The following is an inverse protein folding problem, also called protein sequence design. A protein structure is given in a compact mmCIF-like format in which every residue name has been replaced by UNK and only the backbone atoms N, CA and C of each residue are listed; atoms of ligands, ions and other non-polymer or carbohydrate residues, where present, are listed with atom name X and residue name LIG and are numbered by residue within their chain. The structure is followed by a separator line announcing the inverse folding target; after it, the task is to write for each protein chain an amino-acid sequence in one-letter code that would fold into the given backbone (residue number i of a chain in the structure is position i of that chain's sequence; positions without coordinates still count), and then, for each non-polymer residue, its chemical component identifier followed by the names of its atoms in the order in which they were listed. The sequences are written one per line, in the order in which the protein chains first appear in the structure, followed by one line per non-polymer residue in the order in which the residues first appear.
data_IF_727332864227
#
_entry.id   IF_727332864227
#
_cell.length_a   1.000
_cell.length_b   1.000
_cell.length_c   1.000
_cell.angle_alpha   90.00
_cell.angle_beta   90.00
_cell.angle_gamma   90.00
#
_symmetry.space_group_name_H-M   'P 1'
#
loop_
_entity.id
_entity.type
_entity.pdbx_description
1 polymer ?
#
# COMPACT_ATOMS: atom_id res chain seq x y z
N UNK A 1 -17.54 2.42 -2.55
CA UNK A 1 -17.72 2.01 -3.45
C UNK A 1 -16.24 2.77 -4.31
N UNK A 2 -16.35 1.85 -5.44
CA UNK A 2 -15.03 1.69 -6.16
C UNK A 2 -15.21 2.32 -7.42
N UNK A 3 -14.57 3.87 -7.47
CA UNK A 3 -14.59 4.66 -8.45
C UNK A 3 -14.35 4.14 -10.04
N UNK A 4 -14.30 2.60 -10.44
CA UNK A 4 -13.23 1.99 -11.58
C UNK A 4 -14.75 2.00 -12.78
N UNK A 5 -14.70 3.38 -13.21
CA UNK A 5 -15.84 3.79 -14.12
C UNK A 5 -15.56 2.91 -15.30
N UNK A 6 -14.35 2.65 -15.69
CA UNK A 6 -13.53 1.27 -16.96
C UNK A 6 -14.23 0.31 -17.03
N UNK A 7 -14.38 -0.31 -15.40
CA UNK A 7 -14.63 -1.52 -15.46
C UNK A 7 -16.18 -2.16 -15.31
N UNK A 8 -16.66 -0.91 -14.89
CA UNK A 8 -18.47 -0.84 -14.81
C UNK A 8 -18.83 -0.69 -16.49
N UNK A 9 -17.84 -0.19 -17.36
CA UNK A 9 -18.64 0.23 -18.76
C UNK A 9 -18.56 -1.10 -19.33
N UNK A 10 -17.33 -2.23 -19.11
CA UNK A 10 -17.26 -2.89 -19.78
C UNK A 10 -17.56 -3.98 -19.86
N UNK A 11 -18.26 -4.26 -18.07
CA UNK A 11 -19.22 -5.09 -17.96
C UNK A 11 -20.54 -5.25 -18.72
N UNK A 12 -21.11 -3.57 -18.56
CA UNK A 12 -22.15 -3.60 -19.15
C UNK A 12 -22.44 -4.11 -20.66
N UNK A 13 -21.22 -4.18 -21.54
CA UNK A 13 -21.10 -4.82 -22.56
C UNK A 13 -20.37 -5.99 -22.98
N UNK A 14 -20.82 -6.78 -21.56
CA UNK A 14 -20.13 -8.27 -21.66
C UNK A 14 -18.42 -8.48 -21.49
N UNK A 15 -17.79 -7.31 -21.64
CA UNK A 15 -16.42 -7.36 -21.60
C UNK A 15 -16.19 -7.22 -19.94
N UNK A 16 -15.02 -8.34 -19.98
CA UNK A 16 -14.28 -8.26 -18.68
C UNK A 16 -12.35 -7.75 -18.87
N UNK A 17 -12.10 -7.40 -18.28
CA UNK A 17 -10.49 -6.68 -17.84
C UNK A 17 -10.03 -7.79 -16.90
N UNK A 18 -8.67 -8.53 -16.85
CA UNK A 18 -8.57 -8.37 -15.85
C UNK A 18 -7.44 -7.53 -15.05
N UNK A 19 -7.94 -7.33 -13.38
CA UNK A 19 -7.13 -6.63 -13.01
C UNK A 19 -6.05 -6.84 -12.26
N UNK A 20 -4.49 -5.95 -12.41
CA UNK A 20 -3.14 -6.72 -12.08
C UNK A 20 -3.10 -5.41 -10.69
N UNK A 21 -3.29 -5.77 -9.53
CA UNK A 21 -3.25 -3.95 -8.55
C UNK A 21 -1.66 -4.40 -8.38
N UNK A 22 -1.39 -3.01 -8.27
CA UNK A 22 0.17 -2.76 -8.02
C UNK A 22 0.53 -2.94 -6.89
N UNK A 23 1.84 -3.47 -6.26
CA UNK A 23 2.15 -3.90 -5.22
C UNK A 23 1.91 -3.18 -3.90
N UNK A 24 1.91 -1.76 -3.82
CA UNK A 24 2.01 -0.63 -3.40
C UNK A 24 1.06 0.36 -3.68
N UNK A 25 0.54 0.51 -2.72
CA UNK A 25 -0.78 1.93 -2.56
C UNK A 25 -0.13 3.18 -2.94
N UNK A 26 1.42 3.44 -2.45
CA UNK A 26 1.90 4.67 -2.78
C UNK A 26 3.01 4.41 -2.88
N UNK A 27 4.04 5.45 -3.15
CA UNK A 27 5.64 5.34 -3.22
C UNK A 27 6.10 6.74 -2.90
N UNK A 28 6.29 7.00 -2.02
CA UNK A 28 6.74 7.84 -0.99
C UNK A 28 7.96 7.93 -1.78
N UNK A 29 8.76 9.05 -2.16
CA UNK A 29 9.92 10.00 -2.42
C UNK A 29 9.86 10.89 -1.40
N UNK A 30 11.16 10.99 -0.56
CA UNK A 30 11.15 12.09 0.59
C UNK A 30 12.83 12.51 0.10
N UNK A 31 12.84 13.47 0.63
CA UNK A 31 14.65 14.31 0.44
C UNK A 31 15.71 13.81 0.78
N UNK A 32 16.71 13.71 0.82
CA UNK A 32 17.75 12.58 1.28
C UNK A 32 17.83 11.52 0.20
N UNK A 33 17.23 11.64 -0.71
CA UNK A 33 16.94 9.84 -1.33
C UNK A 33 16.02 9.07 -0.54
N UNK A 34 15.57 9.55 0.65
CA UNK A 34 14.54 8.65 1.71
C UNK A 34 13.50 8.23 0.34
N UNK A 35 13.12 6.54 -0.03
CA UNK A 35 12.13 6.20 -0.34
C UNK A 35 11.20 5.47 0.10
N UNK A 36 10.09 5.25 0.54
CA UNK A 36 9.25 4.59 1.06
C UNK A 36 8.11 4.27 0.58
N UNK A 37 8.09 2.56 0.18
CA UNK A 37 6.57 1.89 -0.17
C UNK A 37 5.61 1.73 0.64
N UNK A 38 4.75 1.86 0.43
CA UNK A 38 2.96 1.58 0.94
C UNK A 38 2.48 0.41 0.62
N UNK A 39 3.61 -0.71 0.81
CA UNK A 39 3.08 -1.78 0.22
C UNK A 39 1.27 -2.39 1.14
N UNK A 40 0.81 -3.14 -0.64
CA UNK A 40 -0.25 -3.42 -0.08
C UNK A 40 -0.07 -4.25 1.15
N UNK A 41 0.64 -5.26 1.11
CA UNK A 41 0.69 -6.27 2.37
C UNK A 41 1.21 -5.50 3.61
N UNK A 42 0.46 -5.62 4.96
CA UNK A 42 0.85 -5.09 6.00
C UNK A 42 1.87 -5.41 6.36
N UNK A 43 2.73 -6.82 6.69
CA UNK A 43 3.87 -6.96 7.00
C UNK A 43 4.73 -6.56 6.07
N UNK A 44 4.77 -6.55 4.80
CA UNK A 44 5.86 -5.96 3.60
C UNK A 44 5.61 -4.50 4.37
N UNK A 45 5.10 -3.59 4.15
CA UNK A 45 4.88 -2.34 4.70
C UNK A 45 5.86 -2.25 6.13
N UNK A 46 4.91 -3.03 7.34
CA UNK A 46 5.51 -2.75 8.64
C UNK A 46 7.29 -3.16 8.42
N UNK A 47 7.47 -4.03 7.61
CA UNK A 47 9.15 -4.66 7.34
C UNK A 47 9.95 -3.15 6.54
N UNK A 48 9.30 -2.90 5.52
CA UNK A 48 10.19 -1.59 5.25
C UNK A 48 10.41 -0.50 6.01
N UNK A 49 9.04 0.26 6.57
CA UNK A 49 9.52 0.94 7.84
C UNK A 49 10.38 0.74 8.73
N UNK A 50 10.71 -0.23 9.39
CA UNK A 50 11.03 -0.59 10.49
C UNK A 50 12.86 -0.84 9.99
N UNK A 51 13.17 -1.22 8.76
CA UNK A 51 14.15 -1.26 7.80
C UNK A 51 15.08 0.14 7.92
N UNK A 52 14.01 1.39 7.30
CA UNK A 52 14.35 2.80 7.06
C UNK A 52 14.39 3.04 8.82
N UNK A 53 13.46 3.14 9.95
CA UNK A 53 13.88 3.71 10.90
C UNK A 53 13.65 2.54 11.97
N UNK A 54 14.83 2.09 12.00
CA UNK A 54 15.40 0.82 13.45
C UNK A 54 15.48 1.06 14.11
N UNK A 55 15.31 2.40 15.02
CA UNK A 55 15.54 3.04 16.62
C UNK A 55 14.43 2.95 16.67
N UNK A 56 13.66 3.00 15.58
CA UNK A 56 12.05 3.37 16.13
C UNK A 56 11.10 2.14 16.04
N UNK A 57 11.52 0.86 15.50
CA UNK A 57 11.02 -0.27 15.26
C UNK A 57 9.63 -1.00 16.28
N UNK A 58 9.98 -0.63 17.49
CA UNK A 58 9.15 -0.75 18.75
C UNK A 58 7.79 0.15 18.76
N UNK A 59 8.70 1.35 18.35
CA UNK A 59 7.26 2.44 18.30
C UNK A 59 5.99 2.19 17.27
N UNK A 60 6.80 1.76 16.04
CA UNK A 60 6.11 1.59 14.64
C UNK A 60 5.23 0.45 14.80
N UNK A 61 6.00 -0.57 15.62
CA UNK A 61 5.25 -1.83 15.37
C UNK A 61 3.99 -1.88 16.57
N UNK A 62 3.93 -1.08 17.88
CA UNK A 62 3.06 -0.68 18.77
C UNK A 62 1.91 0.19 18.19
N UNK A 63 2.27 1.16 17.36
CA UNK A 63 1.61 2.35 16.82
C UNK A 63 0.75 1.64 15.81
N UNK A 64 0.71 1.04 14.62
CA UNK A 64 0.11 0.26 13.31
C UNK A 64 -0.29 -1.55 13.73
N UNK A 65 0.46 -1.77 15.46
CA UNK A 65 -0.52 -3.11 16.13
C UNK A 65 -1.70 -2.39 16.30
N UNK A 66 -1.86 -1.30 17.06
CA UNK A 66 -2.91 -0.58 17.42
C UNK A 66 -4.25 -0.04 16.71
N UNK A 67 -3.59 0.46 15.46
CA UNK A 67 -4.44 0.72 14.38
C UNK A 67 -4.78 -0.22 13.50
N UNK A 68 -4.62 -1.20 13.45
CA UNK A 68 -4.60 -2.64 12.99
C UNK A 68 -5.80 -3.89 13.72
N UNK A 69 -6.00 -2.74 14.92
CA UNK A 69 -7.35 -4.13 15.45
C UNK A 69 -9.06 -3.95 14.75
#
# INVERSE_FOLDING_TARGET
GNLNLITQALEAVGCKLQVIPDPTTVHFHLPDGLSVRAHREFGDFIAELTNHFPHEKEGINKFYGECWK
#
